data_IF_635315285157
#
_entry.id   IF_635315285157
#
_cell.length_a   1.000
_cell.length_b   1.000
_cell.length_c   1.000
_cell.angle_alpha   90.00
_cell.angle_beta   90.00
_cell.angle_gamma   90.00
#
_symmetry.space_group_name_H-M   'P 1'
#
loop_
_entity.id
_entity.type
_entity.pdbx_description
1 polymer ?
#
# COMPACT_ATOMS: atom_id res chain seq x y z
N UNK A 1 34.66 10.44 31.93
CA UNK A 1 34.23 8.97 31.95
C UNK A 1 33.14 8.46 31.93
N UNK A 2 32.78 7.78 30.79
CA UNK A 2 32.03 7.33 29.77
C UNK A 2 30.59 6.68 29.95
N UNK A 3 29.32 7.42 29.72
CA UNK A 3 28.34 7.55 29.25
C UNK A 3 27.95 5.84 28.76
N UNK A 4 27.87 4.78 28.59
CA UNK A 4 28.08 3.46 28.44
C UNK A 4 26.84 3.35 27.48
N UNK A 5 25.98 3.49 26.26
CA UNK A 5 25.20 3.29 25.77
C UNK A 5 24.19 1.94 25.78
N UNK A 6 22.85 2.77 26.53
CA UNK A 6 21.88 1.92 26.24
C UNK A 6 21.66 1.41 24.63
N UNK A 7 22.51 0.20 24.39
CA UNK A 7 21.60 -0.54 23.61
C UNK A 7 19.78 -0.52 22.93
N UNK A 8 19.84 0.38 21.51
CA UNK A 8 18.85 0.35 21.20
C UNK A 8 18.47 -1.10 21.18
N UNK A 9 17.11 -1.69 21.79
CA UNK A 9 16.76 -2.69 21.70
C UNK A 9 16.01 -2.61 19.90
N UNK A 10 16.52 -3.41 18.84
CA UNK A 10 15.63 -3.63 17.94
C UNK A 10 14.82 -4.39 18.17
N UNK A 11 13.49 -3.96 18.32
CA UNK A 11 12.47 -4.28 18.33
C UNK A 11 11.93 -4.96 16.86
N UNK A 12 12.01 -5.94 16.72
CA UNK A 12 11.32 -6.65 15.65
C UNK A 12 10.07 -5.56 14.95
N UNK A 13 9.99 -5.38 14.18
CA UNK A 13 8.75 -4.51 13.77
C UNK A 13 8.60 -5.52 12.70
N UNK A 14 7.45 -5.28 12.18
CA UNK A 14 7.18 -6.51 11.62
C UNK A 14 7.33 -7.08 10.31
N UNK A 15 7.28 -7.85 9.20
CA UNK A 15 8.21 -8.41 8.38
C UNK A 15 7.31 -8.13 6.51
N UNK A 16 6.29 -7.81 6.76
CA UNK A 16 5.76 -7.14 5.48
C UNK A 16 6.24 -5.60 4.84
N UNK A 17 6.16 -5.21 3.85
CA UNK A 17 6.15 -3.77 3.07
C UNK A 17 4.83 -3.02 2.66
N UNK A 18 4.15 -2.49 3.31
CA UNK A 18 3.07 -2.13 2.73
C UNK A 18 3.01 -1.19 1.87
N UNK A 19 2.33 -1.10 0.39
CA UNK A 19 1.73 0.21 -0.24
C UNK A 19 0.34 0.74 0.43
N UNK A 20 0.15 1.97 0.68
CA UNK A 20 -0.90 2.60 1.45
C UNK A 20 -1.38 3.42 0.04
N UNK A 21 -2.59 2.92 0.06
CA UNK A 21 -3.49 4.09 -0.85
C UNK A 21 -5.00 4.87 -0.16
N UNK A 22 -5.40 5.98 -0.96
CA UNK A 22 -6.60 6.15 -0.16
C UNK A 22 -7.54 6.00 -0.58
N UNK A 23 -8.97 6.44 -0.40
CA UNK A 23 -10.55 6.13 -1.13
C UNK A 23 -10.52 6.81 -2.30
N UNK A 24 -9.73 7.44 -3.10
CA UNK A 24 -9.65 7.73 -4.09
C UNK A 24 -8.97 6.70 -5.30
N UNK A 25 -8.14 6.50 -5.11
CA UNK A 25 -7.19 5.84 -5.60
C UNK A 25 -8.01 4.23 -5.83
N UNK A 26 -8.45 3.95 -3.94
CA UNK A 26 -9.50 2.63 -4.30
C UNK A 26 -10.61 2.58 -4.91
N UNK A 27 -11.31 3.59 -4.94
CA UNK A 27 -12.50 3.91 -5.77
C UNK A 27 -11.94 3.69 -7.20
N UNK A 28 -10.69 4.37 -8.21
CA UNK A 28 -11.01 3.78 -9.86
C UNK A 28 -10.39 2.15 -9.70
N UNK A 29 -9.74 1.98 -8.50
CA UNK A 29 -9.65 0.16 -8.69
C UNK A 29 -11.03 -0.28 -8.52
N UNK A 30 -12.55 -0.12 -7.99
CA UNK A 30 -13.57 -0.20 -8.01
C UNK A 30 -14.38 0.36 -9.85
N UNK A 31 -14.20 1.09 -9.81
CA UNK A 31 -14.61 1.45 -10.80
C UNK A 31 -14.17 0.85 -12.57
N UNK A 32 -13.03 0.08 -11.99
CA UNK A 32 -12.67 -0.47 -13.14
C UNK A 32 -12.87 -1.93 -13.82
N UNK A 33 -13.94 -1.12 -14.82
CA UNK A 33 -15.15 -2.00 -15.69
C UNK A 33 -14.08 -3.15 -16.64
N UNK A 34 -12.97 -2.62 -16.57
CA UNK A 34 -11.60 -3.43 -17.67
C UNK A 34 -11.64 -5.21 -17.56
N UNK A 35 -11.49 -5.38 -16.19
CA UNK A 35 -11.56 -6.89 -15.61
C UNK A 35 -12.10 -7.22 -14.44
N UNK A 36 -12.73 -8.22 -14.63
CA UNK A 36 -13.59 -8.55 -13.50
C UNK A 36 -12.44 -9.41 -12.11
N UNK A 37 -11.43 -9.37 -12.67
CA UNK A 37 -10.47 -9.70 -11.53
C UNK A 37 -10.35 -8.79 -10.09
N UNK A 38 -9.99 -7.42 -11.04
CA UNK A 38 -9.30 -6.24 -10.24
C UNK A 38 -10.65 -6.32 -9.17
N UNK A 39 -11.67 -6.24 -9.46
CA UNK A 39 -12.64 -6.15 -9.24
C UNK A 39 -13.13 -6.76 -7.87
N UNK A 40 -12.63 -8.11 -7.51
CA UNK A 40 -12.73 -8.98 -6.67
C UNK A 40 -11.63 -8.29 -5.04
N UNK A 41 -10.83 -8.28 -6.19
CA UNK A 41 -9.50 -7.32 -5.04
C UNK A 41 -10.00 -5.96 -4.59
N UNK A 42 -10.28 -5.40 -5.17
CA UNK A 42 -10.92 -3.72 -5.31
C UNK A 42 -12.15 -4.35 -3.93
N UNK A 43 -13.00 -5.02 -3.91
CA UNK A 43 -14.02 -5.33 -2.53
C UNK A 43 -13.45 -5.96 -1.60
N UNK A 44 -11.95 -6.73 -1.59
CA UNK A 44 -11.46 -7.04 -0.40
C UNK A 44 -10.64 -5.99 -0.01
N UNK A 45 -9.79 -4.89 -0.71
CA UNK A 45 -9.29 -3.77 -0.30
C UNK A 45 -10.39 -2.72 0.50
N UNK A 46 -11.82 -2.33 -0.14
CA UNK A 46 -12.54 -1.64 0.60
C UNK A 46 -13.43 -2.08 1.55
N UNK A 47 -13.41 -3.75 1.94
CA UNK A 47 -13.92 -4.13 2.80
C UNK A 47 -13.52 -4.57 3.96
N UNK A 48 -12.43 -5.15 3.17
CA UNK A 48 -11.07 -6.13 4.34
C UNK A 48 -9.81 -4.65 4.66
N UNK A 49 -9.82 -3.54 4.20
CA UNK A 49 -8.90 -2.38 4.15
C UNK A 49 -7.43 -3.35 3.69
N UNK A 50 -7.78 -4.47 3.30
CA UNK A 50 -6.20 -5.20 3.15
C UNK A 50 -6.21 -5.68 1.75
N UNK A 51 -5.25 -5.88 0.82
CA UNK A 51 -4.64 -7.02 -0.04
C UNK A 51 -3.60 -7.74 0.09
N UNK A 52 -3.33 -9.18 1.14
CA UNK A 52 -2.26 -9.52 1.38
C UNK A 52 -2.15 -11.35 0.84
N UNK A 53 -1.21 -12.03 0.77
CA UNK A 53 -0.74 -13.62 0.45
C UNK A 53 0.04 -12.94 -1.27
N UNK A 54 1.14 -13.67 -0.95
CA UNK A 54 1.90 -13.97 -2.30
C UNK A 54 1.25 -13.95 -3.89
N UNK A 55 0.36 -15.29 -3.80
CA UNK A 55 -0.19 -16.07 -4.62
C UNK A 55 -1.58 -14.95 -5.20
N UNK A 56 -2.13 -14.08 -4.34
CA UNK A 56 -2.94 -12.71 -4.37
C UNK A 56 -2.40 -11.00 -5.44
N UNK A 57 -1.19 -11.40 -4.52
CA UNK A 57 -0.22 -10.43 -4.90
C UNK A 57 -0.22 -10.56 -6.49
N UNK A 58 0.50 -11.83 -7.29
CA UNK A 58 1.14 -11.89 -8.00
C UNK A 58 -0.42 -11.86 -9.27
N UNK A 59 -1.62 -12.36 -8.75
CA UNK A 59 -2.54 -12.31 -9.48
C UNK A 59 -2.90 -10.79 -10.01
N UNK A 60 -3.35 -10.15 -8.39
CA UNK A 60 -3.23 -8.49 -8.68
C UNK A 60 -2.49 -7.96 -9.88
N UNK A 61 -1.40 -7.75 -9.35
CA UNK A 61 -0.43 -7.50 -10.28
C UNK A 61 -0.32 -7.83 -11.42
N UNK A 62 -0.98 -8.71 -11.97
CA UNK A 62 -1.06 -9.63 -13.38
C UNK A 62 -1.60 -8.62 -14.08
N UNK A 63 -3.33 -9.07 -13.23
CA UNK A 63 -4.63 -8.23 -13.35
C UNK A 63 -4.64 -6.42 -14.03
N UNK A 64 -3.36 -5.87 -13.07
CA UNK A 64 -3.42 -4.29 -13.15
C UNK A 64 -2.60 -4.59 -14.61
N UNK A 65 -1.35 -5.28 -15.22
CA UNK A 65 -1.11 -5.06 -16.30
C UNK A 65 -2.17 -5.47 -17.33
N UNK A 66 -2.90 -6.49 -17.21
CA UNK A 66 -3.63 -6.78 -18.48
C UNK A 66 -5.17 -6.07 -18.58
N UNK A 67 -5.33 -4.85 -17.50
CA UNK A 67 -6.39 -3.85 -17.41
C UNK A 67 -5.73 -2.65 -18.05
N UNK A 68 -4.06 -2.69 -17.74
CA UNK A 68 -3.75 -1.49 -18.80
C UNK A 68 -3.32 -1.36 -20.21
N UNK A 69 -2.84 -2.50 -20.37
CA UNK A 69 -2.35 -3.01 -21.37
C UNK A 69 -4.32 -2.74 -22.93
N UNK A 70 -5.15 -3.66 -22.04
CA UNK A 70 -6.66 -3.19 -22.65
C UNK A 70 -7.20 -1.47 -22.82
N UNK A 71 -6.32 -0.94 -22.01
CA UNK A 71 -7.06 0.59 -21.64
C UNK A 71 -6.14 1.45 -22.66
N UNK A 72 -5.42 1.26 -23.19
CA UNK A 72 -4.55 1.86 -24.04
C UNK A 72 -5.56 2.92 -25.53
N UNK A 73 -6.56 2.24 -26.14
CA UNK A 73 -7.20 3.29 -26.74
C UNK A 73 -8.32 3.81 -26.33
N UNK A 74 -8.61 3.65 -24.69
CA UNK A 74 -9.29 4.84 -24.04
C UNK A 74 -8.84 6.24 -24.45
N UNK A 75 -9.91 7.09 -23.94
CA UNK A 75 -9.69 8.58 -24.25
C UNK A 75 -10.37 8.84 -23.16
N UNK A 76 -9.87 10.66 -22.20
CA UNK A 76 -10.34 11.03 -21.17
C UNK A 76 -10.24 10.51 -19.90
N UNK A 77 -11.30 10.41 -19.03
CA UNK A 77 -11.47 9.78 -17.77
C UNK A 77 -10.55 8.83 -17.85
N UNK A 78 -11.43 7.85 -18.78
CA UNK A 78 -10.91 6.05 -18.78
C UNK A 78 -9.59 6.05 -18.99
N UNK A 79 -8.86 6.67 -20.02
CA UNK A 79 -7.36 7.00 -20.31
C UNK A 79 -6.80 7.28 -18.93
N UNK A 80 -7.05 7.95 -18.19
CA UNK A 80 -6.34 8.63 -16.49
C UNK A 80 -6.57 7.21 -16.07
N UNK A 81 -7.56 6.67 -15.67
CA UNK A 81 -7.79 5.20 -15.12
C UNK A 81 -6.81 4.21 -15.60
N UNK A 82 -6.91 4.40 -16.78
CA UNK A 82 -5.51 2.95 -17.08
C UNK A 82 -4.20 3.59 -16.88
N UNK A 83 -3.72 4.57 -16.83
CA UNK A 83 -2.49 5.16 -16.52
C UNK A 83 -2.61 5.15 -14.74
N UNK A 84 -3.69 4.91 -14.01
CA UNK A 84 -3.13 4.95 -12.48
C UNK A 84 -3.36 3.32 -12.36
N UNK A 85 -3.87 2.76 -13.18
CA UNK A 85 -3.75 1.03 -13.06
C UNK A 85 -2.36 0.93 -13.36
N UNK A 86 -1.59 1.06 -14.73
CA UNK A 86 -0.30 0.93 -14.93
C UNK A 86 0.43 1.86 -13.60
N UNK A 87 0.31 2.39 -13.52
CA UNK A 87 1.31 3.15 -12.18
C UNK A 87 1.15 2.72 -10.78
N UNK A 88 0.08 2.00 -10.63
CA UNK A 88 -0.17 1.00 -9.22
C UNK A 88 0.67 -0.30 -9.98
N UNK A 89 0.52 -1.05 -11.12
CA UNK A 89 1.45 -2.07 -11.53
C UNK A 89 2.90 -1.91 -11.25
N UNK A 90 3.53 -1.16 -11.69
CA UNK A 90 4.52 -0.76 -11.65
C UNK A 90 5.68 -0.39 -10.49
N UNK A 91 4.37 0.24 -9.79
CA UNK A 91 4.64 0.33 -8.24
C UNK A 91 5.25 -0.86 -7.16
N UNK A 92 3.92 -1.32 -7.75
CA UNK A 92 3.98 -2.91 -7.07
C UNK A 92 5.04 -3.91 -6.91
N UNK A 93 5.64 -3.63 -8.54
CA UNK A 93 6.37 -4.46 -8.77
C UNK A 93 7.75 -3.65 -8.49
N UNK A 94 8.01 -3.05 -8.49
CA UNK A 94 9.27 -2.05 -7.79
C UNK A 94 9.46 -2.16 -6.41
N UNK A 95 8.22 -2.43 -5.36
CA UNK A 95 8.31 -2.67 -4.52
C UNK A 95 8.53 -3.66 -4.38
N UNK A 96 7.91 -4.68 -4.38
CA UNK A 96 8.73 -6.11 -4.63
C UNK A 96 9.99 -6.52 -4.41
N UNK A 97 10.55 -6.14 -5.66
CA UNK A 97 11.94 -5.93 -6.14
C UNK A 97 12.70 -5.64 -4.86
N UNK A 98 12.58 -4.25 -4.32
CA UNK A 98 13.34 -3.51 -3.31
C UNK A 98 12.80 -4.61 -1.91
N UNK A 99 11.69 -5.38 -1.62
CA UNK A 99 11.52 -5.75 -0.46
C UNK A 99 12.30 -6.82 0.01
N UNK A 100 12.94 -7.55 -1.06
CA UNK A 100 14.18 -8.48 -0.36
C UNK A 100 13.56 -9.68 -0.10
N UNK A 101 12.48 -10.24 -0.73
CA UNK A 101 11.62 -11.51 -0.60
C UNK A 101 10.60 -11.50 0.90
N UNK A 102 10.96 -9.95 1.38
CA UNK A 102 9.41 -10.02 2.14
C UNK A 102 7.79 -9.77 1.67
N UNK A 103 6.96 -10.10 2.37
CA UNK A 103 5.65 -10.00 1.87
C UNK A 103 5.47 -8.32 1.70
N UNK A 104 4.89 -8.20 0.29
CA UNK A 104 4.40 -6.98 0.41
C UNK A 104 2.78 -7.02 -0.04
N UNK A 105 1.93 -6.03 0.59
CA UNK A 105 0.67 -6.02 0.99
C UNK A 105 0.20 -4.57 0.55
N UNK A 106 -1.32 -4.38 0.23
CA UNK A 106 -1.73 -2.98 -0.30
C UNK A 106 -2.51 -2.98 0.71
N UNK A 107 -2.78 -1.79 1.43
CA UNK A 107 -3.45 -1.14 2.54
C UNK A 107 -4.24 0.11 2.11
N UNK A 108 -5.76 0.16 2.39
CA UNK A 108 -6.43 1.34 2.23
C UNK A 108 -6.26 2.04 3.61
N UNK A 109 -5.53 3.45 3.17
CA UNK A 109 -5.50 4.43 4.86
C UNK A 109 -6.83 4.80 5.45
N UNK A 110 -7.72 4.12 4.70
CA UNK A 110 -9.63 5.08 5.28
C UNK A 110 -9.74 3.67 6.40
N UNK A 111 -9.35 2.68 6.30
CA UNK A 111 -9.29 1.86 7.04
C UNK A 111 -8.61 1.76 8.49
N UNK A 112 -7.48 2.43 8.51
CA UNK A 112 -6.61 3.18 9.29
C UNK A 112 -7.30 3.58 9.96
N UNK A 113 -7.41 4.59 9.30
CA UNK A 113 -8.13 5.95 9.97
C UNK A 113 -9.69 5.74 11.09
N UNK A 114 -10.04 4.66 10.14
CA UNK A 114 -11.39 4.28 11.35
C UNK A 114 -10.44 3.64 12.39
N UNK A 115 -9.84 3.37 13.28
CA UNK A 115 -8.92 3.39 14.72
C UNK A 115 -8.34 4.40 15.14
N UNK A 116 -8.37 4.31 16.54
CA UNK A 116 -7.66 4.81 17.37
C UNK A 116 -6.24 5.01 17.16
N UNK A 117 -5.88 6.37 16.90
CA UNK A 117 -4.24 6.38 16.38
C UNK A 117 -3.57 5.20 17.09
N UNK A 118 -3.53 5.05 18.49
CA UNK A 118 -2.62 3.90 19.14
C UNK A 118 -2.97 2.91 18.74
N UNK A 119 -4.13 2.25 18.43
CA UNK A 119 -4.51 1.38 17.85
C UNK A 119 -3.71 0.96 16.28
N UNK A 120 -3.90 2.13 15.68
CA UNK A 120 -3.63 2.03 13.61
C UNK A 120 -1.68 1.81 13.91
N UNK A 121 -0.92 2.08 14.80
CA UNK A 121 -0.05 2.31 15.49
C UNK A 121 0.63 1.08 15.77
N UNK A 122 -0.08 0.36 16.36
CA UNK A 122 -0.49 -0.61 16.92
C UNK A 122 -0.09 -1.80 16.14
N UNK A 123 -1.08 -1.70 14.95
CA UNK A 123 -1.10 -2.73 13.69
C UNK A 123 -0.45 -2.85 12.38
N UNK A 124 0.32 -0.84 12.28
CA UNK A 124 1.58 -0.50 11.52
C UNK A 124 2.76 -1.43 12.09
N UNK A 125 3.71 -1.20 13.36
CA UNK A 125 4.16 -1.36 13.58
C UNK A 125 4.42 -3.06 14.11
N UNK A 126 3.35 -3.77 14.44
CA UNK A 126 3.19 -5.04 14.21
C UNK A 126 3.31 -5.58 12.96
N UNK A 127 2.70 -5.31 11.88
CA UNK A 127 2.83 -6.10 10.97
C UNK A 127 3.86 -5.60 9.55
N UNK A 128 4.33 -4.12 10.05
CA UNK A 128 5.25 -4.23 8.50
C UNK A 128 6.20 -3.54 8.82
N UNK A 129 7.30 -3.52 8.46
CA UNK A 129 8.50 -3.16 8.47
C UNK A 129 8.93 -1.82 7.36
N UNK A 130 8.09 -1.66 7.12
CA UNK A 130 8.06 -0.26 5.83
C UNK A 130 6.35 -0.02 5.58
N UNK A 131 6.02 1.13 5.27
CA UNK A 131 5.41 1.79 4.65
C UNK A 131 5.28 2.87 3.67
N UNK A 132 4.59 2.37 2.42
CA UNK A 132 4.73 3.47 1.39
C UNK A 132 3.76 4.52 0.71
N UNK A 133 3.77 5.31 0.79
CA UNK A 133 1.99 5.80 0.46
C UNK A 133 1.92 5.93 -1.04
N UNK A 134 1.29 6.03 -1.47
CA UNK A 134 0.82 6.38 -3.34
C UNK A 134 0.44 7.57 -3.67
N UNK A 135 1.77 8.42 -3.14
CA UNK A 135 1.14 9.79 -3.45
C UNK A 135 0.32 10.55 -4.63
N UNK A 136 -0.37 11.57 -4.25
CA UNK A 136 -0.42 12.13 -3.01
C UNK A 136 -1.80 11.54 -1.80
N UNK A 137 -1.03 11.39 -0.91
CA UNK A 137 -2.33 10.92 0.53
C UNK A 137 -2.96 12.13 1.02
N UNK A 138 -4.45 12.75 0.29
CA UNK A 138 -4.85 14.17 1.15
C UNK A 138 -5.22 13.06 2.45
N UNK A 139 -6.02 14.00 3.70
CA UNK A 139 -6.18 14.22 4.72
C UNK A 139 -5.19 13.64 5.41
N UNK A 140 -5.32 13.63 7.03
CA UNK A 140 -4.39 13.04 7.68
C UNK A 140 -3.58 11.88 7.64
N UNK A 141 -2.28 12.24 7.61
CA UNK A 141 -1.34 11.19 7.81
C UNK A 141 -1.29 9.71 8.43
N UNK A 142 -1.43 8.56 8.40
CA UNK A 142 -1.26 7.94 8.74
C UNK A 142 -0.30 7.59 10.64
N UNK A 143 -0.50 7.53 11.61
CA UNK A 143 -0.10 7.61 12.65
C UNK A 143 1.49 7.10 12.90
N UNK A 144 2.45 7.74 11.49
CA UNK A 144 3.73 7.23 11.05
C UNK A 144 4.33 8.20 11.64
N UNK A 145 5.14 8.76 12.21
CA UNK A 145 6.59 10.01 11.58
C UNK A 145 7.83 9.56 10.94
N UNK A 146 8.40 10.35 9.82
CA UNK A 146 9.28 9.66 9.34
C UNK A 146 10.83 9.88 10.08
N UNK A 147 11.34 8.88 10.40
CA UNK A 147 12.90 8.39 11.30
C UNK A 147 12.55 8.33 12.83
N UNK A 148 11.26 8.40 13.50
CA UNK A 148 10.97 7.50 14.36
C UNK A 148 10.89 5.75 14.54
N UNK A 149 10.86 5.29 15.59
CA UNK A 149 11.41 3.51 16.06
C UNK A 149 9.67 3.07 15.40
N UNK A 150 10.03 2.35 14.61
CA UNK A 150 8.87 1.98 13.98
C UNK A 150 8.80 1.09 12.38
N UNK A 151 8.27 1.13 11.73
CA UNK A 151 7.92 1.01 10.37
C UNK A 151 8.78 2.37 9.45
N UNK A 152 9.51 1.98 8.57
CA UNK A 152 9.99 3.22 7.86
C UNK A 152 8.86 4.11 7.12
N UNK A 153 8.50 4.83 7.52
CA UNK A 153 7.70 5.96 6.41
C UNK A 153 8.15 6.45 5.22
N UNK A 154 7.64 6.55 3.72
CA UNK A 154 8.21 7.37 2.51
C UNK A 154 7.07 8.70 2.48
N UNK A 155 6.03 8.81 3.51
CA UNK A 155 5.05 10.41 3.01
C UNK A 155 6.19 11.36 4.17
N UNK A 156 5.26 12.08 3.41
CA UNK A 156 5.19 13.31 4.11
C UNK A 156 4.91 13.84 5.68
N UNK A 157 5.84 14.52 6.42
CA UNK A 157 5.46 14.52 7.69
C UNK A 157 4.10 15.48 8.25
#
# INVERSE_FOLDING_TARGET
>A
GGDAGGGAAGGQGGQAVALLLDAEATSYLMMGALMPGLKRHSVTLFEGGRVAGEAVMDELVKELWESYEAGQAFEGDMLKLTHFVGALAAGLDMLRAAAGGRPLELLRKESLASLAPGAAAKVLHHAYCAVVPAAPLPGPPPPLVPGEPGPAFFGAA
#
